data_IF_858720807699
#
_entry.id   IF_858720807699
#
_cell.length_a   1.000
_cell.length_b   1.000
_cell.length_c   1.000
_cell.angle_alpha   90.00
_cell.angle_beta   90.00
_cell.angle_gamma   90.00
#
_symmetry.space_group_name_H-M   'P 1'
#
loop_
_entity.id
_entity.type
_entity.pdbx_description
1 polymer ?
#
# COMPACT_ATOMS: atom_id res chain seq x y z
N UNK A 1 -20.49 -27.85 -2.99
CA UNK A 1 -19.54 -27.25 -2.62
C UNK A 1 -18.39 -27.38 -3.77
N UNK A 2 -18.21 -26.16 -4.33
CA UNK A 2 -17.34 -25.20 -4.68
C UNK A 2 -17.77 -23.71 -5.66
N UNK A 3 -17.39 -22.53 -4.77
CA UNK A 3 -17.80 -21.09 -5.17
C UNK A 3 -16.10 -20.19 -5.06
N UNK A 4 -16.07 -19.95 -5.80
CA UNK A 4 -14.98 -18.77 -6.48
C UNK A 4 -13.35 -19.60 -6.11
N UNK A 5 -13.23 -19.48 -7.76
CA UNK A 5 -12.05 -19.27 -7.83
C UNK A 5 -11.51 -17.71 -7.44
N UNK A 6 -10.37 -17.55 -6.34
CA UNK A 6 -9.87 -16.00 -6.54
C UNK A 6 -9.24 -15.64 -7.43
N UNK A 7 -9.83 -15.43 -8.76
CA UNK A 7 -8.67 -14.91 -9.80
C UNK A 7 -8.12 -13.54 -9.14
N UNK A 8 -7.25 -13.38 -8.54
CA UNK A 8 -6.54 -12.13 -8.24
C UNK A 8 -5.13 -12.93 -9.11
N UNK A 9 -5.00 -12.62 -10.73
CA UNK A 9 -3.79 -12.05 -11.31
C UNK A 9 -3.17 -11.43 -10.16
N UNK A 10 -1.92 -11.83 -9.96
CA UNK A 10 -1.31 -10.17 -9.07
C UNK A 10 -0.07 -10.16 -9.37
N UNK A 11 -0.31 -9.92 -10.61
CA UNK A 11 0.75 -9.72 -12.00
C UNK A 11 0.65 -8.51 -12.71
N UNK A 12 0.89 -7.31 -12.97
CA UNK A 12 1.51 -6.38 -13.63
C UNK A 12 2.21 -5.07 -12.37
N UNK A 13 3.32 -4.60 -13.08
CA UNK A 13 4.39 -4.35 -11.77
C UNK A 13 4.49 -3.18 -12.05
N UNK A 14 4.23 -2.52 -11.09
CA UNK A 14 4.57 -1.53 -10.29
C UNK A 14 4.11 -0.89 -8.78
N UNK A 15 4.63 0.33 -8.38
CA UNK A 15 4.11 1.11 -7.08
C UNK A 15 3.12 1.22 -7.42
N UNK A 16 1.36 0.86 -7.72
CA UNK A 16 0.63 1.43 -7.93
C UNK A 16 -0.32 1.92 -6.99
N UNK A 17 -0.93 3.27 -7.25
CA UNK A 17 -2.14 3.64 -6.06
C UNK A 17 -3.39 2.65 -5.51
N UNK A 18 -3.34 1.96 -6.73
CA UNK A 18 -4.39 1.09 -5.91
C UNK A 18 -4.06 -0.40 -5.22
N UNK A 19 -2.59 -0.40 -5.54
CA UNK A 19 -1.98 -1.24 -4.76
C UNK A 19 -1.50 -0.99 -3.18
N UNK A 20 -1.39 0.65 -3.35
CA UNK A 20 -0.98 1.04 -1.94
C UNK A 20 -2.59 1.53 -1.06
N UNK A 21 -3.28 1.89 -1.73
CA UNK A 21 -4.75 1.59 -1.45
C UNK A 21 -5.68 0.53 -0.60
N UNK A 22 -5.25 -0.67 -1.37
CA UNK A 22 -5.58 -1.56 -0.87
C UNK A 22 -4.80 -2.59 0.67
N UNK A 23 -3.53 -1.97 0.85
CA UNK A 23 -2.92 -2.22 1.93
C UNK A 23 -3.38 -1.36 3.16
N UNK A 24 -3.61 0.31 2.96
CA UNK A 24 -4.12 0.76 3.77
C UNK A 24 -5.61 0.41 4.03
N UNK A 25 -6.24 0.60 3.32
CA UNK A 25 -7.91 -0.40 3.39
C UNK A 25 -7.78 -1.56 4.25
N UNK A 26 -7.26 -2.95 3.84
CA UNK A 26 -7.07 -3.37 4.91
C UNK A 26 -6.96 -3.77 6.64
N UNK A 27 -5.12 -3.01 6.63
CA UNK A 27 -5.01 -2.82 8.09
C UNK A 27 -4.31 -1.21 8.15
N UNK A 28 -3.84 -0.64 8.95
CA UNK A 28 -3.24 0.74 9.61
C UNK A 28 -2.09 0.49 9.04
N UNK A 29 -1.00 0.85 8.64
CA UNK A 29 0.45 0.49 7.59
C UNK A 29 0.82 1.90 8.09
N UNK A 30 2.45 1.33 8.35
CA UNK A 30 3.43 2.77 8.21
C UNK A 30 4.12 2.90 7.15
N UNK A 31 4.46 4.09 6.67
CA UNK A 31 5.15 4.42 5.61
C UNK A 31 6.56 3.63 5.49
N UNK A 32 7.64 2.76 6.14
CA UNK A 32 8.16 2.13 6.31
C UNK A 32 7.44 0.74 5.88
N UNK A 33 6.74 0.29 6.46
CA UNK A 33 6.03 -0.75 6.14
C UNK A 33 5.44 -1.23 4.95
N UNK A 34 4.51 -0.38 4.57
CA UNK A 34 4.72 -0.08 2.73
C UNK A 34 5.80 -0.20 1.68
N UNK A 35 7.03 0.92 2.29
CA UNK A 35 8.30 0.56 1.07
C UNK A 35 9.16 -0.75 1.48
N UNK A 36 9.06 -1.53 2.70
CA UNK A 36 9.23 -2.80 2.56
C UNK A 36 8.47 -3.94 2.23
N UNK A 37 7.35 -4.14 1.95
CA UNK A 37 6.55 -4.32 0.72
C UNK A 37 6.90 -4.52 -0.50
N UNK A 38 6.99 -3.60 -0.89
CA UNK A 38 6.95 -3.09 -2.51
C UNK A 38 9.03 -2.99 -2.84
N UNK A 39 9.90 -2.94 -1.72
CA UNK A 39 11.02 -3.38 -1.98
C UNK A 39 11.63 -4.99 -1.79
N UNK A 40 10.29 -5.37 -1.10
CA UNK A 40 10.57 -7.15 -1.44
C UNK A 40 10.22 -7.59 -2.95
N UNK A 41 9.40 -6.69 -3.71
CA UNK A 41 8.46 -7.29 -4.67
C UNK A 41 10.15 -6.87 -6.09
N UNK A 42 10.04 -8.06 -6.51
CA UNK A 42 11.14 -8.09 -7.68
C UNK A 42 10.49 -6.82 -8.51
N UNK A 43 10.59 -5.79 -8.61
CA UNK A 43 10.39 -4.52 -9.69
C UNK A 43 11.34 -3.35 -10.09
N UNK A 44 12.54 -4.07 -9.74
CA UNK A 44 13.91 -3.81 -10.24
C UNK A 44 14.10 -2.36 -9.85
N UNK A 45 13.43 -1.55 -9.24
CA UNK A 45 12.97 -0.01 -9.43
C UNK A 45 13.81 0.10 -8.36
N UNK A 46 14.81 1.41 -8.18
CA UNK A 46 15.76 2.06 -7.23
C UNK A 46 15.05 2.62 -6.14
N UNK A 47 15.44 2.57 -4.64
CA UNK A 47 15.25 2.97 -3.68
C UNK A 47 14.42 4.21 -3.51
N UNK A 48 15.43 4.68 -3.99
CA UNK A 48 14.96 6.56 -4.51
C UNK A 48 13.90 6.56 -5.15
N UNK A 49 13.27 5.97 -6.56
CA UNK A 49 12.17 5.84 -7.21
C UNK A 49 10.82 5.55 -6.39
N UNK A 50 11.56 4.51 -5.54
CA UNK A 50 10.68 3.89 -4.84
C UNK A 50 9.92 5.05 -3.51
N UNK A 51 10.71 5.85 -3.55
CA UNK A 51 10.50 6.37 -2.00
C UNK A 51 9.35 7.87 -2.78
N UNK A 52 10.17 8.29 -3.79
CA UNK A 52 9.54 9.28 -4.66
C UNK A 52 8.04 9.08 -5.13
N UNK A 53 8.10 7.81 -5.67
CA UNK A 53 6.52 6.99 -6.13
C UNK A 53 5.29 6.97 -5.04
N UNK A 54 6.36 6.66 -4.05
CA UNK A 54 5.08 6.04 -2.54
C UNK A 54 4.80 7.47 -2.29
N UNK A 55 5.80 8.00 -2.11
CA UNK A 55 5.19 10.06 -1.23
C UNK A 55 4.26 10.68 -2.50
N UNK A 56 4.76 10.68 -3.84
CA UNK A 56 3.45 11.00 -4.47
C UNK A 56 1.94 10.33 -4.74
N UNK A 57 1.63 9.09 -4.47
CA UNK A 57 0.92 8.21 -3.95
C UNK A 57 0.26 8.35 -2.58
N UNK A 58 1.17 8.48 -1.60
CA UNK A 58 0.39 8.92 -0.40
C UNK A 58 -0.23 10.08 -0.41
N UNK A 59 -0.02 11.24 -0.93
CA UNK A 59 -0.16 12.70 -1.11
C UNK A 59 -1.59 12.81 -2.05
N UNK A 60 -1.88 11.82 -3.35
CA UNK A 60 -3.03 11.52 -3.93
C UNK A 60 -4.12 10.82 -2.95
N UNK A 61 -4.02 9.75 -2.03
CA UNK A 61 -4.84 8.74 -1.65
C UNK A 61 -5.32 10.27 -0.30
N UNK A 62 -4.07 10.57 0.25
CA UNK A 62 -4.42 11.50 1.16
C UNK A 62 -4.59 10.66 2.58
N UNK A 63 -4.36 9.27 2.91
CA UNK A 63 -5.05 9.03 4.21
C UNK A 63 -4.80 8.68 5.74
N UNK A 64 -6.05 8.50 6.49
CA UNK A 64 -5.84 9.28 7.39
C UNK A 64 -5.31 8.83 8.53
N UNK A 65 -4.20 9.65 8.96
CA UNK A 65 -3.46 9.43 10.46
C UNK A 65 -3.56 9.17 11.46
N UNK A 66 -3.57 7.75 12.00
CA UNK A 66 -3.73 7.16 13.13
C UNK A 66 -2.69 7.17 14.62
N UNK A 67 -3.02 7.19 15.73
CA UNK A 67 -1.98 7.08 16.31
C UNK A 67 -2.29 5.42 17.11
N UNK A 68 -1.59 4.51 16.93
CA UNK A 68 -1.73 3.39 17.63
C UNK A 68 -0.54 2.92 18.62
N UNK A 69 -0.91 3.17 19.95
CA UNK A 69 0.19 2.27 20.92
C UNK A 69 1.47 3.07 20.51
N UNK A 70 1.74 4.59 20.63
CA UNK A 70 2.32 5.78 20.14
C UNK A 70 2.68 5.96 18.72
N UNK A 71 2.63 4.77 18.24
CA UNK A 71 3.33 5.10 16.91
C UNK A 71 2.56 5.76 15.93
N UNK A 72 2.66 6.04 14.78
CA UNK A 72 2.02 6.81 14.03
C UNK A 72 1.42 5.69 12.45
N UNK A 73 0.40 5.32 12.08
CA UNK A 73 -0.19 4.46 11.15
C UNK A 73 -0.70 5.22 10.27
N UNK A 74 -0.94 4.74 8.98
CA UNK A 74 -2.16 5.55 7.93
C UNK A 74 -2.66 4.35 7.42
N UNK A 75 -3.85 4.84 7.35
CA UNK A 75 -5.40 4.08 6.79
C UNK A 75 -5.78 4.65 6.16
N UNK A 76 -7.15 3.84 5.36
CA UNK A 76 -7.81 4.82 4.55
C UNK A 76 -9.14 3.80 4.83
N UNK A 77 -9.79 4.65 5.51
CA UNK A 77 -11.33 4.57 5.75
C UNK A 77 -12.37 4.54 4.87
N UNK A 78 -12.73 3.99 3.80
CA UNK A 78 -13.96 3.67 2.59
C UNK A 78 -15.00 4.92 3.42
N UNK A 79 -14.76 5.74 2.65
CA UNK A 79 -16.39 6.83 3.42
C UNK A 79 -17.30 5.99 2.27
N UNK A 80 -18.48 4.78 2.52
CA UNK A 80 -19.42 4.34 1.89
C UNK A 80 -20.50 5.01 1.32
#
# INVERSE_FOLDING_TARGET
MAKLDHNIQHSDYGITEEAVRRYLMRKPMTTTELLTKFKNKKTGVSSEKLVETMTAILKKINPVKQTIQGKMYLSIKVAK
#
